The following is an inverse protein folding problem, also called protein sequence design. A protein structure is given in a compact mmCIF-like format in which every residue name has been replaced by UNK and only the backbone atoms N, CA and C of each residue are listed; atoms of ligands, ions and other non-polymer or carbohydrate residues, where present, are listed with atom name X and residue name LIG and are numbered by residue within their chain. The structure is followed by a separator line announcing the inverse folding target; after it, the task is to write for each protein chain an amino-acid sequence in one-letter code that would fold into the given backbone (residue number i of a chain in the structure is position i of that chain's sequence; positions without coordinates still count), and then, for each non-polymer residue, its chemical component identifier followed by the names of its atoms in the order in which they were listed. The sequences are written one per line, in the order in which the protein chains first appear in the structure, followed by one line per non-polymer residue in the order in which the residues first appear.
data_IF_007946133454
#
_entry.id   IF_007946133454
#
_cell.length_a   1.000
_cell.length_b   1.000
_cell.length_c   1.000
_cell.angle_alpha   90.00
_cell.angle_beta   90.00
_cell.angle_gamma   90.00
#
_symmetry.space_group_name_H-M   'P 1'
#
loop_
_entity.id
_entity.type
_entity.pdbx_description
1 polymer ?
#
# COMPACT_ATOMS: atom_id res chain seq x y z
N UNK A 1 -19.43 -8.82 -4.47
CA UNK A 1 -19.46 -9.46 -6.06
C UNK A 1 -18.01 -10.79 -5.03
N UNK A 2 -18.40 -11.62 -4.29
CA UNK A 2 -18.02 -12.45 -3.71
C UNK A 2 -18.75 -14.03 -3.28
N UNK A 3 -19.75 -14.13 -4.21
CA UNK A 3 -20.73 -15.10 -4.12
C UNK A 3 -20.05 -16.55 -4.80
N UNK A 4 -20.20 -17.19 -4.48
CA UNK A 4 -19.55 -18.85 -4.66
C UNK A 4 -19.85 -18.69 -6.34
N UNK A 5 -20.78 -18.42 -6.95
CA UNK A 5 -20.90 -18.46 -8.30
C UNK A 5 -19.54 -17.96 -9.12
N UNK A 6 -19.44 -16.66 -8.48
CA UNK A 6 -18.55 -15.34 -9.10
C UNK A 6 -17.12 -16.38 -9.23
N UNK A 7 -16.45 -16.81 -7.86
CA UNK A 7 -15.71 -17.25 -7.33
C UNK A 7 -15.53 -18.56 -8.41
N UNK A 8 -16.32 -19.18 -8.23
CA UNK A 8 -16.29 -20.36 -9.32
C UNK A 8 -16.16 -20.35 -10.66
N UNK A 9 -16.75 -19.22 -11.27
CA UNK A 9 -16.62 -18.75 -12.57
C UNK A 9 -15.28 -18.23 -13.02
N UNK A 10 -14.46 -17.67 -11.65
CA UNK A 10 -13.00 -17.44 -12.05
C UNK A 10 -12.22 -18.56 -12.25
N UNK A 11 -12.55 -19.26 -10.98
CA UNK A 11 -11.40 -20.52 -10.83
C UNK A 11 -11.70 -21.59 -11.97
N UNK A 12 -12.99 -21.72 -12.80
CA UNK A 12 -13.20 -22.32 -14.16
C UNK A 12 -12.16 -21.46 -15.08
N UNK A 13 -12.24 -20.44 -14.83
CA UNK A 13 -11.47 -19.63 -15.99
C UNK A 13 -10.21 -19.90 -16.09
N UNK A 14 -9.28 -19.69 -14.74
CA UNK A 14 -8.26 -20.47 -14.47
C UNK A 14 -7.96 -21.51 -14.93
N UNK A 15 -8.49 -22.39 -14.22
CA UNK A 15 -8.38 -23.94 -14.42
C UNK A 15 -8.49 -24.40 -15.85
N UNK A 16 -9.28 -23.49 -16.65
CA UNK A 16 -9.62 -23.77 -18.58
C UNK A 16 -10.80 -24.94 -18.46
N UNK A 17 -11.68 -25.07 -17.35
CA UNK A 17 -12.73 -26.20 -17.47
C UNK A 17 -13.92 -25.64 -17.73
N UNK A 18 -14.90 -26.36 -17.79
CA UNK A 18 -16.22 -25.73 -18.03
C UNK A 18 -17.03 -26.31 -16.91
N UNK A 19 -17.02 -27.85 -16.78
CA UNK A 19 -17.77 -28.34 -15.52
C UNK A 19 -17.83 -27.98 -14.49
N UNK A 20 -18.64 -28.33 -13.58
CA UNK A 20 -18.37 -28.39 -11.54
C UNK A 20 -17.72 -29.58 -11.62
N UNK A 21 -18.02 -30.90 -12.27
CA UNK A 21 -17.57 -32.24 -12.14
C UNK A 21 -15.99 -32.01 -11.81
N UNK A 22 -15.17 -31.56 -13.00
CA UNK A 22 -13.52 -31.15 -13.03
C UNK A 22 -13.39 -30.70 -12.19
N UNK A 23 -14.27 -29.57 -12.11
CA UNK A 23 -13.60 -28.81 -10.77
C UNK A 23 -13.79 -29.68 -9.22
N UNK A 24 -14.67 -30.21 -8.97
CA UNK A 24 -14.41 -30.73 -7.56
C UNK A 24 -13.28 -32.19 -7.45
N UNK A 25 -13.43 -33.17 -8.96
CA UNK A 25 -12.29 -33.54 -8.92
C UNK A 25 -10.49 -33.20 -8.71
N UNK A 26 -10.61 -31.82 -9.28
CA UNK A 26 -9.14 -31.40 -9.09
C UNK A 26 -9.04 -30.77 -7.80
N UNK A 27 -9.78 -30.76 -6.92
CA UNK A 27 -10.26 -30.13 -5.49
C UNK A 27 -10.20 -31.59 -4.83
N UNK A 28 -10.21 -32.41 -5.39
CA UNK A 28 -10.44 -33.90 -4.66
C UNK A 28 -11.02 -34.40 -3.40
N UNK A 29 -12.75 -33.52 -4.08
CA UNK A 29 -13.56 -33.37 -3.34
C UNK A 29 -14.70 -34.02 -3.73
N UNK A 30 -15.92 -34.79 -3.22
CA UNK A 30 -16.58 -35.77 -3.71
C UNK A 30 -17.23 -34.33 -4.51
N UNK A 31 -18.59 -34.96 -5.96
CA UNK A 31 -18.83 -33.93 -6.41
C UNK A 31 -20.53 -33.46 -5.65
N UNK A 32 -20.70 -34.61 -4.99
CA UNK A 32 -21.92 -34.36 -3.90
C UNK A 32 -21.87 -33.53 -2.62
N UNK A 33 -20.36 -33.35 -2.30
CA UNK A 33 -20.21 -32.20 -1.42
C UNK A 33 -20.02 -31.07 -2.27
N UNK A 34 -19.48 -30.73 -3.57
CA UNK A 34 -19.24 -29.45 -3.54
C UNK A 34 -20.76 -29.05 -4.09
N UNK A 35 -21.37 -29.96 -4.67
CA UNK A 35 -22.99 -29.06 -5.08
C UNK A 35 -23.50 -28.94 -3.94
N UNK A 36 -23.31 -29.51 -2.16
CA UNK A 36 -24.26 -28.79 -1.02
C UNK A 36 -23.01 -27.85 -0.87
N UNK A 37 -21.55 -27.57 -0.86
CA UNK A 37 -21.20 -25.85 -0.99
C UNK A 37 -21.58 -25.26 -1.19
N UNK A 38 -22.18 -25.32 -2.63
CA UNK A 38 -22.68 -24.32 -3.53
C UNK A 38 -24.39 -24.04 -3.37
N UNK A 39 -24.90 -25.24 -2.81
CA UNK A 39 -26.16 -24.59 -1.87
C UNK A 39 -26.00 -23.72 -0.89
N UNK A 40 -25.20 -24.33 -0.41
CA UNK A 40 -24.65 -23.18 1.04
C UNK A 40 -23.86 -22.00 0.82
N UNK A 41 -23.49 -22.19 -0.09
CA UNK A 41 -22.85 -20.77 -0.73
C UNK A 41 -21.09 -20.64 0.20
N UNK A 42 -20.81 -22.13 0.15
CA UNK A 42 -20.12 -22.42 1.27
C UNK A 42 -18.46 -22.39 0.46
N UNK A 43 -17.64 -21.28 -0.07
CA UNK A 43 -16.67 -21.95 -1.27
C UNK A 43 -15.90 -22.79 -0.52
N UNK A 44 -15.05 -23.39 -1.28
CA UNK A 44 -13.51 -24.29 -0.94
C UNK A 44 -12.63 -23.57 -0.77
N UNK A 45 -12.35 -22.06 0.06
CA UNK A 45 -10.97 -21.36 -0.34
C UNK A 45 -9.67 -22.35 0.52
N UNK A 46 -9.85 -23.12 1.31
CA UNK A 46 -8.94 -23.89 1.65
C UNK A 46 -8.65 -25.30 0.69
N UNK A 47 -9.38 -25.79 -0.03
CA UNK A 47 -9.12 -26.71 -1.35
C UNK A 47 -8.32 -26.29 -2.43
N UNK A 48 -8.90 -24.94 -2.46
CA UNK A 48 -7.97 -24.36 -3.66
C UNK A 48 -6.64 -23.25 -3.26
N UNK A 49 -6.38 -23.06 -2.21
CA UNK A 49 -5.25 -22.63 -1.94
C UNK A 49 -4.36 -23.73 -1.88
N UNK A 50 -4.61 -24.71 -0.90
CA UNK A 50 -3.69 -26.23 -1.04
C UNK A 50 -3.64 -26.67 -2.55
N UNK A 51 -4.44 -26.81 -3.56
CA UNK A 51 -4.25 -27.21 -4.64
C UNK A 51 -2.92 -25.78 -5.33
N UNK A 52 -3.31 -24.72 -4.90
CA UNK A 52 -2.21 -23.85 -5.53
C UNK A 52 -1.06 -23.99 -5.31
N UNK A 53 -0.67 -24.55 -3.83
CA UNK A 53 0.39 -25.31 -3.80
C UNK A 53 1.15 -26.51 -3.83
N UNK A 54 -0.13 -27.10 -4.00
CA UNK A 54 0.39 -29.12 -4.58
C UNK A 54 0.97 -29.02 -5.68
N UNK A 55 0.19 -28.17 -6.77
CA UNK A 55 0.32 -27.83 -8.08
C UNK A 55 0.62 -26.27 -9.05
N UNK A 56 1.78 -26.00 -8.33
CA UNK A 56 2.41 -25.10 -8.55
C UNK A 56 2.03 -24.59 -10.16
N UNK A 57 2.58 -25.41 -10.95
CA UNK A 57 2.10 -25.39 -12.36
C UNK A 57 1.13 -25.21 -13.01
N UNK A 58 0.11 -25.23 -12.35
CA UNK A 58 -1.23 -24.20 -13.03
C UNK A 58 -1.42 -22.62 -12.92
N UNK A 59 -0.45 -22.34 -12.20
CA UNK A 59 -0.22 -21.06 -12.05
C UNK A 59 -1.46 -20.06 -11.90
N UNK A 60 -2.01 -20.72 -10.62
CA UNK A 60 -3.60 -19.76 -10.58
C UNK A 60 -3.07 -19.05 -10.14
N UNK A 61 -3.91 -17.71 -10.07
CA UNK A 61 -4.15 -16.27 -9.63
C UNK A 61 -5.12 -15.99 -8.69
N UNK A 62 -4.75 -16.77 -7.47
CA UNK A 62 -5.63 -16.62 -6.24
C UNK A 62 -6.24 -15.75 -6.18
N UNK A 63 -5.89 -14.45 -5.88
CA UNK A 63 -6.33 -13.07 -5.10
C UNK A 63 -7.38 -12.87 -6.68
N UNK A 64 -7.11 -12.98 -7.73
CA UNK A 64 -8.24 -13.18 -8.82
C UNK A 64 -9.30 -14.47 -8.26
N UNK A 65 -9.44 -15.03 -8.07
CA UNK A 65 -10.57 -16.40 -7.83
C UNK A 65 -11.28 -15.80 -6.63
N UNK A 66 -10.35 -15.30 -5.57
CA UNK A 66 -10.64 -15.42 -4.40
C UNK A 66 -11.66 -13.96 -4.46
N UNK A 67 -10.37 -12.76 -4.78
CA UNK A 67 -11.21 -11.47 -4.65
C UNK A 67 -11.94 -10.64 -5.68
N UNK A 68 -11.40 -11.13 -7.25
CA UNK A 68 -12.08 -10.53 -8.37
C UNK A 68 -11.20 -10.10 -8.78
N UNK A 69 -10.20 -9.35 -8.28
CA UNK A 69 -8.67 -8.15 -8.29
C UNK A 69 -7.84 -9.21 -9.25
N UNK A 70 -7.28 -8.86 -10.28
CA UNK A 70 -6.10 -9.42 -11.05
C UNK A 70 -4.84 -8.61 -9.88
N UNK A 71 -3.64 -9.77 -9.68
CA UNK A 71 -2.55 -9.04 -9.14
C UNK A 71 -2.04 -7.82 -10.30
N UNK A 72 -2.19 -7.79 -11.02
CA UNK A 72 -1.38 -7.20 -12.29
C UNK A 72 -2.19 -5.81 -11.71
N UNK A 73 -3.64 -5.23 -10.95
CA UNK A 73 -4.60 -4.35 -11.12
C UNK A 73 -3.95 -3.91 -9.50
N UNK A 74 -3.08 -4.42 -8.69
CA UNK A 74 -2.80 -4.05 -7.53
C UNK A 74 -1.18 -3.49 -8.08
N UNK A 75 -0.85 -4.32 -8.84
CA UNK A 75 0.83 -3.88 -9.15
C UNK A 75 0.58 -2.28 -9.97
N UNK A 76 -0.25 -2.27 -11.10
CA UNK A 76 -0.44 -1.20 -10.98
C UNK A 76 -1.03 0.48 -10.08
N UNK A 77 -1.96 -0.13 -9.50
CA UNK A 77 -2.10 0.87 -8.27
C UNK A 77 -1.27 1.05 -7.13
N UNK A 78 -0.22 -0.09 -7.25
CA UNK A 78 0.94 0.21 -5.73
C UNK A 78 2.03 1.24 -6.63
N UNK A 79 2.42 0.69 -8.09
CA UNK A 79 3.10 1.38 -8.83
C UNK A 79 3.14 3.29 -8.55
N UNK A 80 1.41 3.30 -9.09
CA UNK A 80 0.89 4.25 -9.10
C UNK A 80 0.97 5.29 -7.39
N UNK A 81 0.93 4.42 -6.83
CA UNK A 81 1.05 4.97 -4.97
C UNK A 81 2.46 5.48 -5.19
N UNK A 82 3.22 4.69 -5.40
CA UNK A 82 4.94 5.00 -5.06
C UNK A 82 5.38 6.36 -5.60
N UNK A 83 4.77 6.05 -6.75
CA UNK A 83 5.13 8.10 -7.45
C UNK A 83 5.14 8.94 -7.06
N UNK A 84 4.59 8.73 -6.13
CA UNK A 84 4.13 9.91 -5.22
C UNK A 84 4.47 10.12 -3.76
N UNK A 85 5.09 8.53 -3.38
CA UNK A 85 6.00 8.51 -1.74
C UNK A 85 7.10 9.24 -1.94
N UNK A 86 8.02 9.84 -1.01
CA UNK A 86 8.68 10.08 -0.78
C UNK A 86 10.01 8.81 -0.72
N UNK A 87 11.25 9.12 -1.07
CA UNK A 87 11.92 8.20 -1.26
C UNK A 87 12.28 7.56 0.07
N UNK A 88 12.79 6.04 0.64
CA UNK A 88 12.50 5.69 1.95
C UNK A 88 13.85 6.01 2.74
N UNK A 89 14.29 7.23 2.51
CA UNK A 89 15.69 8.07 2.75
C UNK A 89 15.16 9.30 2.94
N UNK A 90 13.92 9.54 2.88
CA UNK A 90 13.40 11.22 2.92
C UNK A 90 12.45 11.20 4.20
N UNK A 91 13.07 12.15 4.98
CA UNK A 91 12.48 12.19 6.79
C UNK A 91 10.91 12.40 6.60
N UNK A 92 10.04 11.83 6.67
CA UNK A 92 8.87 12.21 6.29
C UNK A 92 8.32 12.34 7.85
N UNK A 93 7.44 13.95 8.24
CA UNK A 93 7.04 14.42 9.14
C UNK A 93 5.74 13.05 9.83
N UNK A 94 5.88 12.78 10.56
CA UNK A 94 5.52 11.48 11.71
C UNK A 94 5.02 12.79 12.56
N UNK A 95 3.75 12.39 12.56
CA UNK A 95 2.73 12.93 14.00
C UNK A 95 2.66 11.78 14.85
N UNK A 96 3.26 10.85 14.68
CA UNK A 96 2.71 9.85 15.49
C UNK A 96 4.07 9.18 16.13
N UNK A 97 5.03 10.20 15.65
CA UNK A 97 6.87 9.46 15.75
C UNK A 97 7.16 9.32 17.33
N UNK A 98 7.34 7.85 18.13
CA UNK A 98 7.23 7.93 19.98
C UNK A 98 8.63 8.98 19.76
N UNK A 99 8.31 9.78 20.32
CA UNK A 99 9.76 10.79 21.28
C UNK A 99 10.51 10.44 22.10
N UNK A 100 10.13 9.03 22.53
CA UNK A 100 10.93 7.94 23.43
C UNK A 100 12.43 8.25 23.57
N UNK A 101 13.16 8.40 21.89
CA UNK A 101 14.70 9.04 21.95
C UNK A 101 14.68 9.79 20.71
N UNK A 102 14.17 11.14 21.97
CA UNK A 102 14.86 12.41 21.02
C UNK A 102 16.13 12.38 21.46
N UNK A 103 17.19 12.65 20.46
CA UNK A 103 18.54 13.28 20.62
C UNK A 103 18.62 14.58 21.76
N UNK A 104 20.20 14.54 22.46
CA UNK A 104 20.22 15.45 23.13
C UNK A 104 20.20 17.25 22.90
N UNK A 105 20.59 17.21 21.51
CA UNK A 105 20.11 18.31 20.63
C UNK A 105 18.63 18.60 20.50
N UNK A 106 17.86 17.59 20.27
CA UNK A 106 16.71 17.99 19.53
C UNK A 106 15.61 17.97 20.89
N UNK A 107 16.27 17.80 22.18
CA UNK A 107 15.68 17.88 23.37
C UNK A 107 16.07 19.51 24.11
N UNK A 108 16.98 19.80 23.58
CA UNK A 108 17.43 21.12 23.70
C UNK A 108 16.76 22.24 22.93
N UNK A 109 16.40 22.22 21.62
CA UNK A 109 15.75 22.86 20.49
C UNK A 109 14.19 22.67 20.90
N UNK A 110 13.72 21.45 21.47
CA UNK A 110 12.54 21.78 21.76
C UNK A 110 12.23 22.35 23.51
N UNK A 111 13.06 22.94 24.34
CA UNK A 111 13.09 23.27 25.63
C UNK A 111 13.26 24.78 25.38
N UNK A 112 14.00 25.58 24.45
CA UNK A 112 13.88 26.77 23.55
C UNK A 112 12.54 26.61 23.29
N UNK A 113 12.03 26.53 22.39
CA UNK A 113 10.92 25.99 21.28
C UNK A 113 9.57 26.49 22.70
N UNK A 114 9.81 25.44 23.67
CA UNK A 114 8.64 25.93 24.51
C UNK A 114 8.81 26.91 25.39
N UNK A 115 9.81 27.57 25.43
CA UNK A 115 10.12 28.99 26.73
C UNK A 115 9.52 30.52 25.54
N UNK A 116 9.77 30.01 23.83
CA UNK A 116 8.91 30.91 23.05
C UNK A 116 7.62 31.56 23.44
N UNK A 117 7.03 32.81 23.10
CA UNK A 117 5.74 32.79 22.94
C UNK A 117 5.27 32.63 21.62
N UNK A 118 3.89 32.62 21.18
CA UNK A 118 3.34 32.68 19.86
C UNK A 118 4.08 33.41 19.04
N UNK A 119 4.35 34.38 18.78
CA UNK A 119 4.62 35.50 17.67
C UNK A 119 6.28 35.03 17.51
N UNK A 120 7.11 34.66 18.61
CA UNK A 120 8.22 34.52 18.79
C UNK A 120 8.48 32.48 17.85
N UNK A 121 7.91 32.01 17.94
CA UNK A 121 7.64 31.01 17.80
C UNK A 121 7.16 30.27 16.09
N UNK A 122 6.06 31.31 15.65
CA UNK A 122 6.02 31.92 14.51
C UNK A 122 6.90 32.24 13.54
N UNK A 123 7.94 33.34 13.98
CA UNK A 123 9.66 33.77 13.19
C UNK A 123 10.32 32.53 13.84
N UNK A 124 10.33 31.60 14.54
CA UNK A 124 11.41 30.58 14.24
C UNK A 124 11.26 30.08 13.54
N UNK A 125 9.58 29.31 13.38
CA UNK A 125 9.31 28.51 12.36
C UNK A 125 9.89 29.03 10.94
N UNK A 126 9.11 30.19 10.81
CA UNK A 126 9.45 30.77 9.25
C UNK A 126 11.11 31.14 8.84
N UNK A 127 12.13 30.78 10.03
CA UNK A 127 13.44 31.30 9.51
C UNK A 127 13.77 29.80 9.83
N UNK A 128 13.44 28.70 10.39
CA UNK A 128 13.69 26.72 10.15
C UNK A 128 13.36 26.60 8.59
N UNK A 129 12.24 27.27 8.04
CA UNK A 129 11.19 26.94 7.23
C UNK A 129 12.64 27.90 5.47
N UNK A 130 12.83 29.29 6.26
CA UNK A 130 13.82 29.47 4.81
C UNK A 130 15.51 28.90 4.86
N UNK A 131 15.93 28.26 6.32
CA UNK A 131 17.02 27.61 6.04
C UNK A 131 17.03 25.86 5.69
N UNK A 132 15.46 25.47 5.76
CA UNK A 132 15.68 24.19 5.01
C UNK A 132 15.22 24.42 3.71
N UNK A 133 14.66 24.87 3.37
CA UNK A 133 14.01 25.32 1.87
C UNK A 133 15.66 25.96 0.99
N UNK A 134 16.88 26.84 1.28
CA UNK A 134 17.69 27.21 0.73
C UNK A 134 18.67 26.16 0.63
N UNK A 135 18.73 25.38 1.71
CA UNK A 135 19.31 23.70 1.60
C UNK A 135 18.60 22.83 0.26
N UNK A 136 17.23 23.02 0.15
CA UNK A 136 17.39 22.25 -0.69
C UNK A 136 17.33 22.88 -2.44
N UNK A 137 17.38 24.30 -2.60
CA UNK A 137 17.75 24.63 -3.60
C UNK A 137 18.51 24.70 -4.22
N UNK A 138 19.75 24.69 -3.67
CA UNK A 138 21.12 24.35 -3.48
C UNK A 138 21.47 22.68 -4.00
N UNK A 139 20.46 22.12 -3.17
CA UNK A 139 20.82 20.45 -3.71
C UNK A 139 20.00 19.96 -5.18
N UNK A 140 19.21 21.21 -5.75
CA UNK A 140 18.36 20.88 -6.86
C UNK A 140 17.72 19.84 -6.94
N UNK A 141 17.24 19.34 -5.58
CA UNK A 141 16.13 18.44 -5.48
C UNK A 141 14.96 18.65 -5.80
N UNK A 142 13.97 19.77 -6.21
CA UNK A 142 13.00 20.45 -6.79
C UNK A 142 13.33 21.91 -7.72
N UNK A 143 13.34 21.09 -8.85
CA UNK A 143 13.66 21.98 -10.01
C UNK A 143 12.28 22.58 -10.66
N UNK A 144 10.88 22.70 -9.69
CA UNK A 144 9.77 22.48 -10.10
C UNK A 144 9.23 24.12 -9.39
N UNK A 145 9.98 24.21 -8.34
CA UNK A 145 9.77 25.29 -7.04
C UNK A 145 10.52 26.55 -7.69
N UNK A 146 9.94 27.37 -8.36
CA UNK A 146 9.99 28.37 -9.46
C UNK A 146 10.60 29.48 -8.88
N UNK A 147 10.83 31.04 -10.14
CA UNK A 147 11.61 31.67 -9.74
C UNK A 147 10.84 32.56 -8.78
N UNK A 148 9.62 32.43 -8.21
CA UNK A 148 8.66 33.25 -7.31
C UNK A 148 8.85 32.96 -5.81
N UNK A 149 9.66 31.49 -5.81
CA UNK A 149 9.50 31.63 -3.84
C UNK A 149 11.29 31.70 -4.20
N UNK A 150 12.21 31.73 -5.13
CA UNK A 150 13.86 32.19 -5.04
C UNK A 150 13.15 33.67 -4.82
N UNK A 151 12.18 34.78 -5.54
CA UNK A 151 12.29 36.18 -4.90
C UNK A 151 11.75 36.42 -3.38
N UNK A 152 10.88 35.07 -2.59
CA UNK A 152 10.52 35.73 -1.20
C UNK A 152 11.38 35.60 -0.46
N UNK A 153 12.63 34.79 -0.66
CA UNK A 153 13.82 34.33 0.37
C UNK A 153 14.35 35.55 0.55
N UNK A 154 14.54 36.53 -0.54
CA UNK A 154 15.83 37.57 -0.75
C UNK A 154 15.57 38.84 0.07
N UNK A 155 14.28 39.24 -0.30
CA UNK A 155 13.15 40.48 0.43
C UNK A 155 13.71 39.92 2.11
#
# INVERSE_FOLDING_TARGET
MNSFKEKLLRLKNELKISTDKEVAAILCMKPTAFAERKKTNSFPDKQVLDLARERPELNLDIDYILLGTRREVFEAMEAEALKGMPAADEPMFNIHRDLGNITQEESLLLQHFRLLNSTQRVKAFDALKGLVLSQFLDEGRFPELSAELKRSIVE
#
